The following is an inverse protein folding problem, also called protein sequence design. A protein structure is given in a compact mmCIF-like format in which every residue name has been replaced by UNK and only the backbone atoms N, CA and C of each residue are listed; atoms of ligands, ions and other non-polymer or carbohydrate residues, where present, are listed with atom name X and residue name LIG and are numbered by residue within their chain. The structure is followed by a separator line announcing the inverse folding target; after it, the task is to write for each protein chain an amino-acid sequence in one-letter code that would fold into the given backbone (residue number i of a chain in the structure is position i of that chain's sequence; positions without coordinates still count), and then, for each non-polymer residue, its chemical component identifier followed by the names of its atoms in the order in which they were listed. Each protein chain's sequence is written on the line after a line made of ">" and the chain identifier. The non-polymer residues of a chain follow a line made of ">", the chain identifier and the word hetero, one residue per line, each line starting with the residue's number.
data_IF_621052335072
#
_entry.id   IF_621052335072
#
_cell.length_a   1.000
_cell.length_b   1.000
_cell.length_c   1.000
_cell.angle_alpha   90.00
_cell.angle_beta   90.00
_cell.angle_gamma   90.00
#
_symmetry.space_group_name_H-M   'P 1'
#
loop_
_entity.id
_entity.type
_entity.pdbx_description
1 polymer ?
#
# COMPACT_ATOMS: atom_id res chain seq x y z
N UNK A 1 -16.64 -4.27 25.05
CA UNK A 1 -17.38 -3.80 23.98
C UNK A 1 -17.43 -1.92 24.00
N UNK A 2 -17.58 -1.47 22.65
CA UNK A 2 -17.88 -0.55 23.07
C UNK A 2 -18.68 -0.01 21.60
N UNK A 3 -19.80 1.30 22.60
CA UNK A 3 -20.57 1.90 21.66
C UNK A 3 -20.94 3.20 21.47
N UNK A 4 -20.90 3.58 20.13
CA UNK A 4 -21.25 5.09 19.88
C UNK A 4 -22.57 5.37 19.08
N UNK A 5 -23.51 6.11 19.58
CA UNK A 5 -24.13 6.66 19.44
C UNK A 5 -24.13 8.48 19.11
N UNK A 6 -24.26 8.95 17.85
CA UNK A 6 -24.09 10.95 17.39
C UNK A 6 -24.97 11.35 18.76
N UNK A 7 -24.55 12.29 19.10
CA UNK A 7 -25.01 12.80 20.36
C UNK A 7 -25.80 14.53 19.64
N UNK A 8 -24.91 15.21 18.88
CA UNK A 8 -25.17 16.13 18.52
C UNK A 8 -23.85 17.06 17.56
N UNK A 9 -24.58 18.35 16.84
CA UNK A 9 -23.11 18.78 15.73
C UNK A 9 -22.74 19.88 17.25
N UNK A 10 -21.26 20.36 16.78
CA UNK A 10 -20.64 20.91 17.86
C UNK A 10 -19.75 22.14 16.80
N UNK A 11 -19.35 23.19 17.14
CA UNK A 11 -18.43 24.09 16.26
C UNK A 11 -17.06 23.15 16.12
N UNK A 12 -16.61 23.48 14.52
CA UNK A 12 -15.21 23.15 14.69
C UNK A 12 -13.98 23.46 15.31
N UNK A 13 -13.64 22.14 15.50
CA UNK A 13 -12.75 21.87 16.65
C UNK A 13 -11.04 22.21 15.61
N UNK A 14 -11.29 22.22 14.94
CA UNK A 14 -9.72 22.03 13.73
C UNK A 14 -10.00 20.64 12.83
N UNK A 15 -8.68 21.45 12.15
CA UNK A 15 -8.67 19.85 11.46
C UNK A 15 -7.94 18.85 11.90
N UNK A 16 -8.74 17.74 11.21
CA UNK A 16 -8.39 16.17 12.07
C UNK A 16 -7.48 15.63 11.06
N UNK A 17 -6.02 15.60 11.74
CA UNK A 17 -4.79 15.64 11.27
C UNK A 17 -5.41 13.64 10.47
N UNK A 18 -4.37 14.04 8.88
CA UNK A 18 -4.43 12.44 8.02
C UNK A 18 -3.46 11.48 8.66
N UNK A 19 -3.67 10.32 7.98
CA UNK A 19 -1.76 9.54 8.59
C UNK A 19 -0.97 10.02 7.98
N UNK A 20 0.64 9.80 8.81
CA UNK A 20 1.59 10.27 8.54
C UNK A 20 2.32 9.86 7.92
N UNK A 21 2.04 8.02 7.47
CA UNK A 21 2.22 7.14 6.52
C UNK A 21 2.47 7.44 4.87
N UNK A 22 3.19 6.94 4.56
CA UNK A 22 3.12 6.99 3.25
C UNK A 22 1.91 5.15 2.80
N UNK A 23 2.15 5.13 1.31
CA UNK A 23 1.39 3.76 0.74
C UNK A 23 2.78 3.15 -0.17
N UNK A 24 2.64 2.10 -0.03
CA UNK A 24 3.73 0.76 -1.01
C UNK A 24 2.36 0.50 -1.79
N UNK A 25 3.25 1.04 -3.35
CA UNK A 25 2.17 0.94 -4.45
C UNK A 25 2.98 -0.62 -5.64
N UNK A 26 2.63 -1.17 -5.90
CA UNK A 26 2.57 -1.55 -6.97
C UNK A 26 2.79 -1.27 -8.01
N UNK A 27 3.91 -1.62 -9.04
CA UNK A 27 3.95 -0.68 -10.37
C UNK A 27 3.96 -1.54 -11.12
N UNK A 28 3.40 -2.95 -11.62
CA UNK A 28 2.63 -3.73 -12.40
C UNK A 28 1.60 -4.80 -11.65
N UNK A 29 1.29 -5.39 -12.97
CA UNK A 29 0.37 -6.75 -12.92
C UNK A 29 0.85 -7.83 -12.81
N UNK A 30 0.35 -8.86 -11.77
CA UNK A 30 0.65 -10.21 -11.72
C UNK A 30 0.91 -10.55 -10.34
N UNK A 31 1.84 -11.44 -10.33
CA UNK A 31 1.59 -12.21 -8.69
C UNK A 31 2.31 -12.42 -8.07
N UNK A 32 2.20 -12.01 -6.68
CA UNK A 32 3.33 -11.27 -6.15
C UNK A 32 4.60 -12.54 -5.64
N UNK A 33 6.03 -11.97 -5.55
CA UNK A 33 6.91 -13.54 -5.19
C UNK A 33 7.07 -12.78 -3.86
N UNK A 34 7.01 -14.40 -3.09
CA UNK A 34 7.58 -14.36 -1.95
C UNK A 34 9.08 -13.71 -1.71
N UNK A 35 10.07 -13.93 -2.64
CA UNK A 35 11.03 -13.15 -2.78
C UNK A 35 11.38 -11.49 -2.62
N UNK A 36 10.46 -10.86 -3.83
CA UNK A 36 9.99 -9.91 -3.66
C UNK A 36 9.61 -9.16 -2.29
N UNK A 37 8.55 -9.47 -1.48
CA UNK A 37 7.89 -9.20 -0.54
C UNK A 37 9.28 -9.44 0.68
N UNK A 38 9.89 -10.32 0.41
CA UNK A 38 11.03 -10.28 1.93
C UNK A 38 12.06 -9.39 1.63
N UNK A 39 12.25 -8.42 0.76
CA UNK A 39 13.16 -8.01 0.46
C UNK A 39 12.56 -6.11 0.62
N UNK A 40 10.98 -6.10 0.75
CA UNK A 40 10.31 -5.27 0.77
C UNK A 40 9.66 -5.13 2.16
N UNK A 41 9.89 -5.79 3.05
CA UNK A 41 9.06 -5.97 3.96
C UNK A 41 9.96 -4.55 5.17
N UNK A 42 11.44 -5.10 4.80
CA UNK A 42 12.00 -3.84 5.44
C UNK A 42 11.77 -2.33 5.56
N UNK A 43 10.68 -1.45 3.77
CA UNK A 43 9.93 -0.65 4.09
C UNK A 43 8.76 -0.39 4.59
N UNK A 44 7.82 -1.61 5.40
CA UNK A 44 7.09 -1.33 6.19
C UNK A 44 5.99 -2.62 6.13
N UNK A 45 5.03 -2.63 6.76
CA UNK A 45 4.46 -3.81 7.15
C UNK A 45 3.40 -3.99 5.68
N UNK A 46 3.37 -5.00 5.15
CA UNK A 46 2.70 -5.27 3.90
C UNK A 46 1.39 -6.04 4.15
N UNK A 47 0.58 -5.44 3.27
CA UNK A 47 -0.78 -5.71 3.68
C UNK A 47 -1.37 -7.39 2.30
N UNK A 48 -0.16 -8.00 1.82
CA UNK A 48 -0.62 -8.49 1.08
C UNK A 48 0.09 -10.17 1.26
N UNK A 49 -0.22 -11.54 0.79
CA UNK A 49 0.23 -12.59 0.84
C UNK A 49 1.52 -13.25 -0.46
N UNK A 50 2.46 -13.51 -0.34
CA UNK A 50 2.90 -14.68 -0.89
C UNK A 50 2.04 -15.28 -2.35
N UNK A 51 2.09 -15.24 -3.43
CA UNK A 51 1.16 -15.36 -4.39
C UNK A 51 -0.60 -14.98 -4.42
N UNK A 52 -0.31 -13.22 -4.08
CA UNK A 52 -2.05 -12.49 -4.14
C UNK A 52 -1.50 -11.95 -5.27
N UNK A 53 -2.83 -11.72 -6.78
CA UNK A 53 -2.60 -11.18 -7.71
C UNK A 53 -2.55 -9.37 -7.76
N UNK A 54 -1.73 -9.01 -8.18
CA UNK A 54 -1.85 -7.53 -7.66
C UNK A 54 -1.40 -6.95 -9.49
N UNK A 55 -2.06 -5.81 -9.07
CA UNK A 55 -1.82 -4.53 -10.50
C UNK A 55 -0.93 -3.18 -10.28
N UNK A 56 -0.88 -2.74 -11.25
CA UNK A 56 -0.37 -1.19 -11.19
C UNK A 56 -1.54 0.06 -10.30
N UNK A 57 -0.84 0.28 -9.51
CA UNK A 57 -1.03 1.56 -8.84
C UNK A 57 -2.18 0.71 -7.70
N UNK A 58 -2.15 -0.84 -7.51
CA UNK A 58 -2.99 -1.23 -5.99
C UNK A 58 -1.64 -0.82 -4.63
N UNK A 59 -2.54 -0.72 -4.05
CA UNK A 59 -1.51 -0.34 -2.27
C UNK A 59 -1.39 -1.80 -2.18
N UNK A 60 0.07 -2.09 -1.73
CA UNK A 60 0.60 -3.73 -1.08
C UNK A 60 1.04 -3.62 0.20
N UNK A 61 0.55 -2.40 0.69
CA UNK A 61 1.60 -2.11 1.62
C UNK A 61 1.91 -0.60 3.06
N UNK A 62 2.05 -0.64 3.73
CA UNK A 62 2.45 0.68 4.76
C UNK A 62 3.74 1.22 4.50
N UNK A 63 3.97 2.37 4.35
CA UNK A 63 5.52 3.04 4.04
C UNK A 63 5.71 3.66 5.50
N UNK A 64 7.44 3.28 6.03
CA UNK A 64 7.51 3.89 7.21
C UNK A 64 7.63 5.38 7.21
N UNK A 65 7.52 5.98 6.50
CA UNK A 65 7.93 6.93 5.68
C UNK A 65 6.55 8.00 5.33
N UNK A 66 6.48 9.25 4.99
CA UNK A 66 5.44 9.64 4.65
C UNK A 66 5.16 9.89 3.14
N UNK A 67 5.80 9.50 2.68
CA UNK A 67 6.14 9.04 1.41
C UNK A 67 5.69 8.39 0.35
N UNK A 68 4.99 8.27 -0.51
CA UNK A 68 4.69 6.93 -1.34
C UNK A 68 6.13 6.34 -1.38
N UNK A 69 5.62 4.94 -2.14
CA UNK A 69 6.65 4.37 -2.59
C UNK A 69 6.23 3.49 -3.38
N UNK A 70 6.37 3.79 -5.47
CA UNK A 70 6.61 2.33 -6.12
C UNK A 70 7.23 1.55 -5.71
N UNK A 71 6.79 0.18 -5.75
CA UNK A 71 7.87 -0.97 -5.88
C UNK A 71 6.95 -2.11 -6.81
N UNK A 72 8.14 -2.85 -7.30
CA UNK A 72 8.10 -4.03 -8.16
C UNK A 72 8.10 -5.53 -6.96
N UNK A 73 6.88 -6.00 -6.89
CA UNK A 73 6.76 -7.56 -6.22
C UNK A 73 7.01 -8.73 -6.91
N UNK A 74 6.71 -8.14 -8.22
CA UNK A 74 6.98 -9.62 -9.51
C UNK A 74 8.50 -10.18 -9.77
N UNK A 75 9.46 -9.09 -8.63
CA UNK A 75 10.63 -9.31 -9.25
C UNK A 75 11.43 -11.20 -8.27
N UNK A 76 10.93 -11.87 -8.82
CA UNK A 76 11.89 -12.99 -8.64
C UNK A 76 13.34 -12.89 -8.57
N UNK A 77 13.63 -14.09 -7.78
CA UNK A 77 15.32 -14.14 -7.63
C UNK A 77 15.80 -14.61 -8.78
N UNK A 78 17.15 -13.80 -9.05
CA UNK A 78 18.26 -13.92 -10.38
C UNK A 78 18.42 -14.82 -10.01
N UNK A 79 18.52 -16.02 -10.77
CA UNK A 79 19.10 -17.76 -10.57
C UNK A 79 20.48 -17.52 -11.15
N UNK A 80 21.27 -16.61 -11.26
CA UNK A 80 22.35 -16.58 -11.21
C UNK A 80 23.34 -18.00 -10.67
N UNK A 81 23.71 -18.87 -12.03
CA UNK A 81 24.67 -20.16 -11.50
C UNK A 81 25.86 -19.86 -10.72
N UNK A 82 26.23 -19.29 -10.16
CA UNK A 82 27.18 -18.84 -9.25
C UNK A 82 26.75 -20.26 -8.13
N UNK A 83 28.16 -21.39 -7.58
CA UNK A 83 28.16 -22.20 -6.72
C UNK A 83 28.31 -21.52 -5.15
N UNK A 84 26.64 -20.91 -4.99
CA UNK A 84 27.18 -20.55 -3.63
C UNK A 84 26.27 -21.59 -2.49
N UNK A 85 27.66 -22.43 -1.89
CA UNK A 85 27.83 -23.60 -0.75
C UNK A 85 26.32 -23.42 -0.16
N UNK A 86 25.46 -23.95 -0.10
CA UNK A 86 24.75 -24.29 1.23
C UNK A 86 23.97 -23.40 2.19
N UNK A 87 23.02 -22.81 1.64
CA UNK A 87 22.07 -22.30 1.98
C UNK A 87 21.11 -21.82 1.33
N UNK A 88 20.13 -22.70 1.00
CA UNK A 88 18.41 -22.22 1.13
C UNK A 88 17.89 -21.60 2.11
N UNK A 89 18.20 -20.19 2.41
CA UNK A 89 17.52 -19.91 3.35
C UNK A 89 15.88 -19.93 3.49
N UNK A 90 15.44 -20.28 4.39
CA UNK A 90 14.00 -20.55 4.09
C UNK A 90 13.71 -18.73 4.51
N UNK A 91 12.74 -18.33 3.44
CA UNK A 91 12.45 -16.65 3.76
C UNK A 91 11.45 -16.41 4.63
N UNK A 92 11.85 -16.10 5.75
CA UNK A 92 11.19 -15.82 6.86
C UNK A 92 10.03 -14.12 6.58
N UNK A 93 8.84 -14.45 6.34
CA UNK A 93 8.02 -13.35 6.19
C UNK A 93 7.19 -13.07 7.13
N UNK A 94 7.72 -11.29 7.57
CA UNK A 94 6.76 -11.06 8.54
C UNK A 94 4.84 -11.24 8.03
N UNK A 95 4.35 -11.54 9.10
CA UNK A 95 2.69 -12.12 8.56
C UNK A 95 1.94 -10.48 8.16
N UNK A 96 1.21 -10.65 6.78
CA UNK A 96 0.76 -9.17 6.81
C UNK A 96 -0.76 -9.09 7.61
N UNK A 97 -0.27 -7.30 7.40
CA UNK A 97 -1.57 -7.12 8.09
C UNK A 97 -2.99 -6.85 7.01
N UNK A 98 -3.83 -7.59 8.29
CA UNK A 98 -5.27 -8.06 7.46
C UNK A 98 -6.07 -6.66 6.85
N UNK A 99 -6.33 -5.95 5.82
CA UNK A 99 -7.73 -4.91 6.52
C UNK A 99 -8.97 -5.47 6.18
N UNK A 100 -9.70 -5.24 6.92
CA UNK A 100 -10.94 -5.07 7.35
C UNK A 100 -11.66 -3.98 6.74
N UNK A 101 -12.69 -4.17 6.13
CA UNK A 101 -13.40 -3.21 5.20
C UNK A 101 -13.17 -1.96 6.43
N UNK A 102 -13.92 -1.78 7.43
CA UNK A 102 -13.68 -0.76 8.67
C UNK A 102 -11.98 0.08 8.68
N UNK A 103 -11.36 -1.00 8.74
CA UNK A 103 -9.77 -0.37 8.67
C UNK A 103 -9.31 0.16 7.32
N UNK A 104 -9.67 -0.52 6.54
CA UNK A 104 -9.59 0.00 5.38
C UNK A 104 -10.09 1.35 5.02
N UNK A 105 -11.51 1.97 5.13
CA UNK A 105 -12.14 2.86 5.13
C UNK A 105 -11.35 4.16 5.99
N UNK A 106 -10.57 3.52 7.51
CA UNK A 106 -9.84 4.14 7.83
C UNK A 106 -8.70 4.73 7.56
N UNK A 107 -7.58 3.94 6.70
CA UNK A 107 -6.52 3.49 6.13
C UNK A 107 -6.55 5.14 5.01
N UNK A 108 -7.83 4.97 3.85
CA UNK A 108 -7.82 5.63 2.77
C UNK A 108 -7.70 6.79 2.65
N UNK A 109 -6.55 7.63 1.94
CA UNK A 109 -6.31 9.33 1.95
C UNK A 109 -7.31 10.13 0.66
N UNK A 110 -7.47 10.84 0.30
CA UNK A 110 -8.09 11.28 -0.52
C UNK A 110 -7.90 11.17 -1.79
N UNK A 111 -6.98 10.56 -2.70
CA UNK A 111 -6.65 10.30 -4.03
C UNK A 111 -6.04 9.01 -3.70
N UNK A 112 -6.99 8.25 -3.11
CA UNK A 112 -7.41 6.52 -2.94
C UNK A 112 -8.39 6.07 -2.78
N UNK A 113 -8.67 4.91 -2.67
CA UNK A 113 -10.01 4.10 -3.17
C UNK A 113 -9.91 2.74 -2.32
N UNK A 114 -10.90 2.71 -1.95
CA UNK A 114 -11.20 1.07 -1.33
C UNK A 114 -12.20 0.56 -2.72
N UNK A 115 -11.33 -0.99 -3.06
CA UNK A 115 -11.97 -1.81 -3.88
C UNK A 115 -12.90 -2.64 -3.33
N UNK A 116 -13.96 -2.49 -3.17
CA UNK A 116 -14.66 -3.98 -2.25
C UNK A 116 -15.15 -4.97 -3.47
N UNK A 117 -14.98 -6.38 -3.26
CA UNK A 117 -15.78 -7.47 -4.65
C UNK A 117 -16.03 -8.15 -2.82
N UNK A 118 -17.26 -9.12 -3.43
CA UNK A 118 -17.59 -10.14 -2.67
C UNK A 118 -16.41 -10.65 -1.88
N UNK A 119 -15.64 -11.22 -2.23
CA UNK A 119 -14.40 -11.87 -2.25
C UNK A 119 -13.32 -11.47 -1.66
N UNK A 120 -12.70 -10.15 -2.01
CA UNK A 120 -12.17 -9.23 -1.72
C UNK A 120 -12.47 -8.04 -1.24
N UNK A 121 -11.41 -7.58 -0.41
CA UNK A 121 -11.38 -5.76 -0.23
C UNK A 121 -9.71 -5.74 -0.69
N UNK A 122 -9.52 -4.48 -1.36
CA UNK A 122 -7.92 -3.77 -1.77
C UNK A 122 -8.16 -2.85 -1.76
N UNK A 123 -6.95 -2.13 -1.68
CA UNK A 123 -6.79 -0.54 -1.85
C UNK A 123 -5.86 -0.24 -2.88
N UNK A 124 -6.51 0.87 -3.43
CA UNK A 124 -5.81 1.65 -4.28
C UNK A 124 -5.54 2.63 -4.59
N UNK A 125 -4.70 3.58 -6.06
CA UNK A 125 -4.64 4.68 -6.00
C UNK A 125 -6.03 4.83 -6.97
N UNK A 126 -6.34 6.51 -7.13
CA UNK A 126 -7.62 6.87 -7.79
C UNK A 126 -6.79 6.94 -9.16
N UNK A 127 -5.64 7.64 -9.45
CA UNK A 127 -4.92 7.48 -10.82
C UNK A 127 -4.00 6.20 -10.67
N UNK A 128 -4.15 5.24 -11.53
CA UNK A 128 -3.13 3.89 -11.40
C UNK A 128 -2.21 4.02 -11.85
N UNK A 129 -1.51 4.78 -13.22
CA UNK A 129 -0.65 4.98 -13.73
C UNK A 129 0.40 6.59 -13.31
N UNK A 130 1.92 5.65 -12.62
CA UNK A 130 2.59 6.73 -12.08
C UNK A 130 3.03 8.12 -12.70
N UNK A 131 2.95 8.14 -14.30
CA UNK A 131 3.09 9.35 -14.84
C UNK A 131 1.88 10.22 -14.59
N UNK A 132 0.48 9.68 -14.16
CA UNK A 132 -0.66 10.49 -14.24
C UNK A 132 -0.73 11.00 -12.78
N UNK A 133 -0.23 10.22 -12.19
CA UNK A 133 0.10 10.71 -10.59
C UNK A 133 1.07 12.02 -10.54
N UNK A 134 2.07 11.98 -10.88
CA UNK A 134 3.35 12.86 -11.43
C UNK A 134 2.23 14.57 -11.79
N UNK A 135 2.03 14.33 -12.86
CA UNK A 135 1.11 15.06 -12.87
C UNK A 135 -0.01 15.85 -12.02
N UNK A 136 -1.09 15.26 -12.01
CA UNK A 136 -1.83 15.44 -10.66
C UNK A 136 -1.04 16.21 -9.76
N UNK A 137 -0.01 15.55 -9.19
CA UNK A 137 0.56 16.46 -7.80
C UNK A 137 0.83 17.65 -8.39
N UNK A 138 1.92 18.13 -9.74
CA UNK A 138 1.99 19.26 -10.42
C UNK A 138 1.07 20.43 -10.12
N UNK A 139 -0.22 19.38 -10.90
CA UNK A 139 -1.30 20.52 -10.83
C UNK A 139 -1.40 20.98 -9.59
N UNK A 140 -2.00 20.10 -8.26
CA UNK A 140 -2.26 20.59 -7.36
C UNK A 140 -1.01 21.24 -6.07
N UNK A 141 -0.07 21.10 -6.36
CA UNK A 141 1.11 21.76 -6.05
C UNK A 141 0.65 23.24 -6.83
N UNK A 142 1.03 23.46 -7.92
CA UNK A 142 0.29 25.07 -8.65
C UNK A 142 -0.87 25.80 -8.20
N UNK A 143 -2.28 24.72 -8.12
CA UNK A 143 -3.28 25.60 -7.89
C UNK A 143 -3.17 25.47 -5.99
N UNK A 144 -2.00 25.41 -5.16
CA UNK A 144 -2.47 25.47 -3.84
C UNK A 144 -1.35 26.48 -3.23
N UNK A 145 -0.02 27.41 -5.11
CA UNK A 145 0.37 28.02 -4.70
C UNK A 145 0.02 29.75 -5.47
N UNK A 146 -1.31 29.68 -6.00
CA UNK A 146 -1.64 30.61 -6.40
C UNK A 146 -2.95 31.41 -5.42
#
# INVERSE_FOLDING_TARGET
>A
IMNRIFHAYAPHVGEIPGRHTGALISNGDGEAVAYAIFNLQDRGPMFIDPGTKVYAGMIIGEHTRGNDLELNVLKGKKLTNVRAAGKDDALLLVPPIRMTLEKALAYVGEDELVEVTPQSIRLRKTLLDPNERKRASRVKEADSAA
#
